data_IF_757881093084
#
_entry.id   IF_757881093084
#
_cell.length_a   1.000
_cell.length_b   1.000
_cell.length_c   1.000
_cell.angle_alpha   90.00
_cell.angle_beta   90.00
_cell.angle_gamma   90.00
#
_symmetry.space_group_name_H-M   'P 1'
#
loop_
_entity.id
_entity.type
_entity.pdbx_description
1 polymer ?
#
# COMPACT_ATOMS: atom_id res chain seq x y z
N UNK A 1 -64.08 51.12 24.00
CA UNK A 1 -64.92 49.94 24.98
C UNK A 1 -63.81 48.66 24.58
N UNK A 2 -62.66 48.14 25.77
CA UNK A 2 -61.42 47.07 25.21
C UNK A 2 -62.03 46.04 25.46
N UNK A 3 -62.14 45.01 24.50
CA UNK A 3 -61.78 43.73 24.75
C UNK A 3 -61.11 42.75 25.00
N UNK A 4 -60.39 43.08 26.73
CA UNK A 4 -59.64 41.94 26.96
C UNK A 4 -60.52 41.07 26.60
N UNK A 5 -59.62 39.38 26.02
CA UNK A 5 -59.87 38.15 25.97
C UNK A 5 -58.68 37.67 26.64
N UNK A 6 -59.18 36.72 27.78
CA UNK A 6 -58.23 36.13 28.72
C UNK A 6 -57.25 35.60 28.48
N UNK A 7 -55.85 35.63 29.29
CA UNK A 7 -54.37 34.85 28.98
C UNK A 7 -54.69 33.89 29.55
N UNK A 8 -54.92 32.36 29.20
CA UNK A 8 -55.16 31.24 29.28
C UNK A 8 -53.13 30.84 29.14
N UNK A 9 -53.13 30.48 30.57
CA UNK A 9 -51.56 29.80 30.72
C UNK A 9 -51.66 28.19 30.24
N UNK A 10 -51.35 28.51 29.15
CA UNK A 10 -51.29 26.39 28.86
C UNK A 10 -49.58 26.49 28.63
N UNK A 11 -49.47 25.81 29.90
CA UNK A 11 -48.57 24.77 30.75
C UNK A 11 -47.78 24.89 30.09
N UNK A 12 -46.13 25.18 30.73
CA UNK A 12 -45.28 24.63 30.72
C UNK A 12 -45.04 22.65 31.16
N UNK A 13 -45.58 22.15 30.32
CA UNK A 13 -45.20 20.98 29.82
C UNK A 13 -44.36 20.51 29.03
N UNK A 14 -43.50 20.63 29.97
CA UNK A 14 -42.06 19.03 29.90
C UNK A 14 -42.23 18.31 28.87
N UNK A 15 -42.20 18.58 27.93
CA UNK A 15 -41.74 17.85 26.84
C UNK A 15 -39.90 17.07 27.18
N UNK A 16 -39.51 16.28 26.90
CA UNK A 16 -38.29 15.95 27.32
C UNK A 16 -37.55 16.62 26.37
N UNK A 17 -36.65 17.84 26.01
CA UNK A 17 -36.24 18.33 24.93
C UNK A 17 -35.07 16.84 24.81
N UNK A 18 -35.31 16.23 23.61
CA UNK A 18 -34.56 15.10 22.95
C UNK A 18 -33.14 15.66 22.71
N UNK A 19 -32.31 14.95 23.63
CA UNK A 19 -31.01 16.02 23.32
C UNK A 19 -30.61 16.04 21.43
N UNK A 20 -30.32 16.92 20.76
CA UNK A 20 -30.45 17.23 19.65
C UNK A 20 -29.22 16.46 19.49
N UNK A 21 -29.23 15.30 18.70
CA UNK A 21 -27.88 14.77 18.41
C UNK A 21 -27.31 15.20 17.34
N UNK A 22 -27.03 16.37 17.59
CA UNK A 22 -25.87 17.28 16.30
C UNK A 22 -25.54 16.00 15.61
N UNK A 23 -25.71 15.51 14.20
CA UNK A 23 -24.83 14.63 13.38
C UNK A 23 -23.76 15.75 12.97
N UNK A 24 -22.76 15.02 13.98
CA UNK A 24 -21.22 15.58 13.21
C UNK A 24 -21.18 15.18 12.00
N UNK A 25 -20.96 15.50 11.18
CA UNK A 25 -20.46 15.29 9.81
C UNK A 25 -19.18 14.09 9.88
N UNK A 26 -19.10 12.98 9.53
CA UNK A 26 -17.87 12.49 9.17
C UNK A 26 -16.88 13.56 8.84
N UNK A 27 -15.76 13.92 9.19
CA UNK A 27 -14.78 14.98 8.90
C UNK A 27 -13.98 14.53 7.74
N UNK A 28 -14.21 15.08 6.65
CA UNK A 28 -13.46 14.50 5.36
C UNK A 28 -12.40 15.17 5.28
N UNK A 29 -11.18 14.19 5.89
CA UNK A 29 -10.07 14.69 5.95
C UNK A 29 -9.42 13.96 4.47
N UNK A 30 -8.73 14.57 3.83
CA UNK A 30 -7.77 14.00 2.80
C UNK A 30 -6.83 12.95 3.18
N UNK A 31 -6.44 12.03 2.34
CA UNK A 31 -5.52 11.05 2.38
C UNK A 31 -4.04 11.81 2.50
N UNK A 32 -3.27 10.82 3.18
CA UNK A 32 -1.95 11.01 3.35
C UNK A 32 -1.57 11.52 2.15
N UNK A 33 -0.32 12.27 1.77
CA UNK A 33 0.45 12.05 0.34
C UNK A 33 1.62 11.06 0.28
N UNK A 34 2.21 11.03 1.56
CA UNK A 34 3.16 9.82 1.60
C UNK A 34 2.31 8.34 1.73
N UNK A 35 1.12 8.21 1.80
CA UNK A 35 0.42 7.06 2.07
C UNK A 35 0.23 6.98 0.35
N UNK A 36 -0.53 7.75 -0.48
CA UNK A 36 -0.75 7.63 -1.75
C UNK A 36 0.32 7.48 -2.65
N UNK A 37 1.54 7.91 -2.63
CA UNK A 37 3.15 7.60 -3.31
C UNK A 37 3.38 6.61 -2.42
N UNK A 38 3.52 5.93 -1.80
CA UNK A 38 3.81 4.38 -1.31
C UNK A 38 2.62 3.83 -1.63
N UNK A 39 1.92 3.38 -1.90
CA UNK A 39 0.31 3.00 -2.45
C UNK A 39 0.85 2.96 -4.08
N UNK A 40 1.25 3.79 -5.15
CA UNK A 40 1.72 4.36 -6.50
C UNK A 40 2.97 3.32 -6.76
N UNK A 41 4.00 3.55 -5.56
CA UNK A 41 5.18 2.51 -5.53
C UNK A 41 5.19 1.17 -5.37
N UNK A 42 4.25 0.89 -4.45
CA UNK A 42 3.74 -0.95 -4.09
C UNK A 42 2.95 -0.93 -5.29
N UNK A 43 2.76 -0.81 -6.20
CA UNK A 43 2.13 -1.08 -7.76
C UNK A 43 3.18 -1.35 -8.47
N UNK A 44 3.68 0.00 -8.77
CA UNK A 44 4.74 -0.23 -9.85
C UNK A 44 5.72 -1.39 -9.34
N UNK A 45 6.14 -1.42 -8.23
CA UNK A 45 6.94 -2.48 -8.06
C UNK A 45 6.64 -3.94 -8.21
N UNK A 46 5.50 -3.68 -7.38
CA UNK A 46 4.83 -5.23 -7.72
C UNK A 46 4.61 -5.65 -8.93
N UNK A 47 3.98 -5.21 -10.24
CA UNK A 47 3.96 -4.99 -11.67
C UNK A 47 5.60 -5.42 -11.89
N UNK A 48 6.67 -4.74 -11.65
CA UNK A 48 7.84 -4.60 -11.95
C UNK A 48 8.87 -6.23 -11.37
N UNK A 49 7.97 -6.49 -10.59
CA UNK A 49 8.43 -7.73 -10.04
C UNK A 49 8.32 -9.01 -10.48
N UNK A 50 6.80 -8.97 -11.10
CA UNK A 50 6.02 -9.75 -11.85
C UNK A 50 7.03 -10.28 -13.00
N UNK A 51 7.35 -8.94 -14.08
CA UNK A 51 7.23 -8.97 -15.22
C UNK A 51 9.14 -9.64 -15.20
N UNK A 52 10.10 -8.84 -14.12
CA UNK A 52 11.20 -9.44 -13.73
C UNK A 52 11.21 -11.21 -13.73
N UNK A 53 10.79 -11.60 -12.98
CA UNK A 53 10.01 -12.89 -12.42
C UNK A 53 9.68 -13.32 -13.67
N UNK A 54 8.95 -13.05 -14.76
CA UNK A 54 8.56 -13.98 -16.10
C UNK A 54 10.22 -13.35 -16.90
N UNK A 55 10.58 -12.73 -17.14
CA UNK A 55 11.36 -12.49 -17.88
C UNK A 55 13.00 -13.15 -17.73
N UNK A 56 12.98 -13.37 -16.49
CA UNK A 56 14.14 -14.18 -15.57
C UNK A 56 14.00 -15.60 -16.41
N UNK A 57 12.83 -16.47 -15.77
CA UNK A 57 12.37 -17.53 -15.93
C UNK A 57 12.75 -17.98 -17.05
N UNK A 58 12.05 -17.23 -18.47
CA UNK A 58 12.56 -17.23 -19.74
C UNK A 58 13.94 -17.33 -19.86
N UNK A 59 14.63 -16.78 -19.51
CA UNK A 59 16.04 -16.43 -19.95
C UNK A 59 16.86 -17.85 -18.94
N UNK A 60 16.70 -18.21 -17.99
CA UNK A 60 16.94 -19.21 -17.34
C UNK A 60 16.94 -20.68 -18.02
N UNK A 61 15.41 -20.42 -17.95
CA UNK A 61 14.91 -22.17 -18.61
C UNK A 61 15.76 -23.35 -19.59
N UNK A 62 16.32 -22.51 -20.67
CA UNK A 62 16.76 -22.90 -21.86
C UNK A 62 18.08 -23.70 -21.26
N UNK A 63 19.06 -23.28 -20.02
CA UNK A 63 19.72 -23.75 -19.92
C UNK A 63 20.14 -24.82 -18.47
N UNK A 64 18.67 -24.64 -18.05
CA UNK A 64 18.73 -25.33 -16.51
C UNK A 64 18.01 -26.58 -17.04
N UNK A 65 18.29 -27.69 -16.08
CA UNK A 65 17.46 -28.87 -15.81
C UNK A 65 17.62 -29.34 -14.51
N UNK A 66 16.31 -30.49 -14.52
CA UNK A 66 16.39 -30.98 -13.39
C UNK A 66 17.32 -31.71 -12.79
N UNK A 67 18.43 -31.85 -13.60
CA UNK A 67 19.72 -32.10 -12.98
C UNK A 67 21.30 -31.41 -12.78
N UNK A 68 20.70 -30.24 -13.49
CA UNK A 68 21.75 -29.40 -13.15
C UNK A 68 21.56 -27.88 -14.81
N UNK A 69 22.91 -27.77 -14.55
CA UNK A 69 22.82 -26.82 -16.26
C UNK A 69 23.05 -27.55 -17.15
N UNK A 70 22.83 -27.52 -18.67
CA UNK A 70 23.01 -28.65 -19.57
C UNK A 70 23.54 -27.71 -20.68
N UNK A 71 23.67 -26.14 -20.91
CA UNK A 71 24.44 -25.33 -21.63
C UNK A 71 25.27 -24.49 -20.86
N UNK A 72 26.77 -23.93 -21.54
CA UNK A 72 27.06 -22.88 -20.74
C UNK A 72 26.20 -21.30 -21.34
N UNK A 73 25.96 -20.49 -20.70
CA UNK A 73 25.32 -19.35 -21.74
C UNK A 73 26.57 -18.51 -22.41
N UNK A 74 25.77 -17.80 -23.17
CA UNK A 74 26.26 -17.15 -24.21
C UNK A 74 26.89 -15.68 -23.78
N UNK A 75 27.74 -15.14 -24.13
CA UNK A 75 28.39 -13.66 -22.75
C UNK A 75 27.24 -12.50 -23.30
N UNK A 76 26.57 -12.54 -24.62
CA UNK A 76 25.60 -11.78 -24.53
C UNK A 76 23.96 -12.17 -23.72
N UNK A 77 24.18 -13.63 -23.28
CA UNK A 77 22.96 -13.92 -22.63
C UNK A 77 23.14 -13.65 -21.29
N UNK A 78 24.83 -13.55 -20.44
CA UNK A 78 25.23 -13.73 -18.84
C UNK A 78 25.27 -12.18 -19.05
N UNK A 79 25.47 -11.41 -20.10
CA UNK A 79 25.13 -9.37 -19.66
C UNK A 79 23.77 -9.54 -19.49
N UNK A 80 22.88 -9.94 -20.26
CA UNK A 80 21.52 -9.45 -19.82
C UNK A 80 21.13 -10.31 -18.92
N UNK A 81 21.44 -10.94 -17.95
CA UNK A 81 20.93 -11.73 -17.22
C UNK A 81 21.74 -10.50 -15.93
N UNK A 82 22.58 -10.55 -15.88
CA UNK A 82 23.14 -9.48 -15.02
C UNK A 82 22.67 -8.13 -15.11
N UNK A 83 21.97 -7.35 -16.44
CA UNK A 83 21.57 -6.39 -16.36
C UNK A 83 19.76 -6.58 -15.37
N UNK A 84 19.27 -7.34 -15.83
CA UNK A 84 17.80 -7.79 -15.48
C UNK A 84 18.42 -8.19 -13.72
N UNK A 85 19.12 -8.54 -13.14
CA UNK A 85 19.54 -8.57 -11.95
C UNK A 85 19.91 -6.90 -11.46
N UNK A 86 20.65 -6.35 -12.06
CA UNK A 86 20.78 -5.04 -11.60
C UNK A 86 19.39 -4.19 -11.42
N UNK A 87 18.44 -4.43 -12.79
CA UNK A 87 17.27 -3.45 -12.51
C UNK A 87 16.51 -4.43 -11.40
N UNK A 88 16.90 -5.77 -10.81
CA UNK A 88 16.04 -6.11 -9.95
C UNK A 88 16.29 -5.40 -8.20
N UNK A 89 17.37 -5.05 -8.62
CA UNK A 89 18.59 -4.56 -7.04
C UNK A 89 17.69 -3.19 -7.05
N UNK A 90 17.28 -2.47 -8.34
CA UNK A 90 16.78 -1.05 -8.96
C UNK A 90 15.47 -1.04 -8.25
N UNK A 91 14.69 -1.69 -8.47
CA UNK A 91 13.11 -1.70 -8.09
C UNK A 91 13.04 -2.86 -6.58
N UNK A 92 14.00 -3.23 -5.96
CA UNK A 92 14.14 -3.49 -4.67
C UNK A 92 14.40 -2.36 -3.82
N UNK A 93 15.20 -1.46 -4.27
CA UNK A 93 15.18 0.27 -3.59
C UNK A 93 14.03 1.09 -3.49
N UNK A 94 13.73 1.18 -4.77
CA UNK A 94 12.23 1.38 -4.82
C UNK A 94 11.49 1.38 -4.01
N UNK A 95 11.24 -0.16 -3.54
CA UNK A 95 10.11 -1.07 -2.72
C UNK A 95 10.40 -0.61 -1.72
N UNK A 96 11.65 -0.74 -1.08
CA UNK A 96 12.59 0.00 0.33
C UNK A 96 11.80 1.60 0.49
N UNK A 97 11.83 2.00 -0.47
CA UNK A 97 11.65 4.39 0.14
C UNK A 97 9.77 3.77 -0.54
N UNK A 98 9.14 2.92 -0.91
CA UNK A 98 7.62 2.51 -0.88
C UNK A 98 7.10 2.63 0.37
N UNK A 99 8.22 1.05 1.01
CA UNK A 99 7.34 0.63 2.32
C UNK A 99 7.80 2.17 3.44
N UNK A 100 9.17 2.72 3.66
CA UNK A 100 9.52 4.18 4.37
C UNK A 100 8.36 5.05 4.21
N UNK A 101 8.18 5.28 3.14
CA UNK A 101 7.09 6.14 2.56
C UNK A 101 5.60 5.92 3.38
N UNK A 102 5.09 4.46 3.02
CA UNK A 102 3.92 3.62 3.75
C UNK A 102 3.91 4.25 5.23
N UNK A 103 5.12 3.67 5.97
CA UNK A 103 5.23 4.04 7.55
C UNK A 103 5.07 5.19 7.83
N UNK A 104 5.99 6.46 7.08
CA UNK A 104 6.05 7.98 7.37
C UNK A 104 4.43 8.19 7.05
N UNK A 105 3.67 7.51 6.30
CA UNK A 105 2.06 8.21 5.80
C UNK A 105 1.28 7.57 7.22
N UNK A 106 1.65 6.53 7.76
CA UNK A 106 0.91 5.63 8.69
C UNK A 106 0.81 6.86 10.22
N UNK A 107 1.86 7.56 10.58
CA UNK A 107 2.01 8.25 11.40
C UNK A 107 1.47 9.92 11.33
N UNK A 108 0.57 10.14 10.09
CA UNK A 108 -0.11 11.35 9.67
C UNK A 108 -1.13 11.78 10.61
N UNK A 109 -1.13 13.05 11.61
CA UNK A 109 -2.21 13.31 12.28
C UNK A 109 -3.42 13.87 11.71
N UNK A 110 -2.95 14.53 10.47
CA UNK A 110 -4.21 15.29 9.98
C UNK A 110 -5.47 14.97 8.82
N UNK A 111 -4.88 13.22 8.54
CA UNK A 111 -5.04 13.18 7.50
C UNK A 111 -5.42 11.31 7.62
N UNK A 112 -6.41 10.78 6.45
CA UNK A 112 -6.57 9.19 6.56
C UNK A 112 -5.28 8.93 6.50
N UNK A 113 -5.33 7.45 7.27
CA UNK A 113 -4.53 6.70 6.90
C UNK A 113 -4.09 5.20 6.46
N UNK A 114 -5.54 5.01 6.18
CA UNK A 114 -6.13 3.75 5.02
C UNK A 114 -5.30 3.39 4.49
N UNK A 115 -4.88 4.30 3.22
CA UNK A 115 -4.01 4.09 2.25
C UNK A 115 -2.46 3.82 2.08
N UNK A 116 -1.87 4.78 3.54
CA UNK A 116 -0.71 4.24 3.62
C UNK A 116 0.00 2.97 4.87
N UNK A 117 -1.85 2.40 4.92
CA UNK A 117 -1.39 0.84 6.25
C UNK A 117 -1.48 -0.17 4.96
N UNK A 118 -2.51 0.20 3.91
CA UNK A 118 -2.64 -0.80 2.54
C UNK A 118 -1.18 -0.80 1.76
N UNK A 119 -0.69 0.44 1.81
CA UNK A 119 0.39 0.53 1.02
C UNK A 119 1.45 -0.18 2.05
N UNK A 120 2.00 -0.12 2.91
CA UNK A 120 3.12 -1.05 3.88
C UNK A 120 3.03 -2.01 4.39
N UNK A 121 1.57 -2.53 4.27
CA UNK A 121 1.15 -4.20 4.09
C UNK A 121 1.84 -4.45 2.79
N UNK A 122 1.67 -4.12 1.46
CA UNK A 122 1.80 -4.51 0.07
C UNK A 122 3.27 -4.87 0.34
N UNK A 123 4.19 -3.62 0.35
CA UNK A 123 4.82 -3.12 0.54
C UNK A 123 6.22 -4.20 1.35
N UNK A 124 5.71 -4.25 2.61
CA UNK A 124 6.02 -5.32 3.59
C UNK A 124 6.43 -6.61 3.29
N UNK A 125 5.10 -7.11 2.85
CA UNK A 125 4.64 -8.83 2.44
C UNK A 125 5.75 -8.80 0.86
N UNK A 126 5.78 -7.84 0.07
CA UNK A 126 6.41 -8.02 -1.05
C UNK A 126 8.05 -8.49 -0.73
N UNK A 127 8.52 -6.97 0.35
CA UNK A 127 10.21 -7.16 0.70
C UNK A 127 10.16 -8.73 1.53
N UNK A 128 9.00 -9.21 2.53
CA UNK A 128 9.06 -10.50 3.16
C UNK A 128 9.42 -11.73 2.19
N UNK A 129 8.28 -11.76 1.20
CA UNK A 129 8.34 -12.80 0.26
C UNK A 129 9.83 -12.88 -0.12
N UNK A 130 10.26 -11.91 -0.91
CA UNK A 130 11.74 -11.43 -1.77
C UNK A 130 12.46 -12.16 -0.31
N UNK A 131 12.77 -11.77 0.60
CA UNK A 131 13.82 -12.00 1.55
C UNK A 131 13.61 -13.63 1.98
N UNK A 132 12.61 -13.99 1.37
CA UNK A 132 11.96 -15.22 1.95
C UNK A 132 12.67 -16.20 0.92
N UNK A 133 12.61 -16.00 -0.36
CA UNK A 133 13.02 -16.49 -1.18
C UNK A 133 14.59 -16.54 -1.48
N UNK A 134 15.09 -15.37 -1.20
CA UNK A 134 17.10 -15.14 -1.17
C UNK A 134 17.40 -16.16 -0.15
N UNK A 135 16.28 -16.22 1.10
CA UNK A 135 17.18 -16.88 2.71
C UNK A 135 16.82 -18.40 1.71
N UNK A 136 15.76 -19.14 1.39
CA UNK A 136 15.48 -20.32 1.13
C UNK A 136 16.75 -21.03 -0.17
N UNK A 137 17.09 -19.59 -1.33
CA UNK A 137 17.91 -20.17 -1.85
C UNK A 137 19.54 -20.58 -1.55
N UNK A 138 19.78 -19.36 -0.48
CA UNK A 138 21.09 -19.44 -0.11
C UNK A 138 21.35 -20.91 1.11
N UNK A 139 19.93 -20.99 1.56
CA UNK A 139 20.03 -21.80 2.65
C UNK A 139 19.98 -23.59 1.84
N UNK A 140 19.36 -23.80 0.50
CA UNK A 140 19.17 -24.99 -0.52
C UNK A 140 20.50 -25.02 -0.69
#
# INVERSE_FOLDING_TARGET
>A
MDQQSPSSPSEDQGSPKRPKTTFIPPEDRKNSRFGIASFILSIVTLLGYILLGALGTTMIEPYMTENGPILEPTQETLEAMTTLAAVFILVMVINIVGLVLGIVGCFSKTRKRVVAVIATIVNGVVIITIGALFLFVLSA
#
